data_IF_982970210144
#
_entry.id   IF_982970210144
#
_cell.length_a   1.000
_cell.length_b   1.000
_cell.length_c   1.000
_cell.angle_alpha   90.00
_cell.angle_beta   90.00
_cell.angle_gamma   90.00
#
_symmetry.space_group_name_H-M   'P 1'
#
loop_
_entity.id
_entity.type
_entity.pdbx_description
1 polymer ?
#
# COMPACT_ATOMS: atom_id res chain seq x y z
N UNK A 1 12.51 -35.16 -14.25
CA UNK A 1 12.80 -33.94 -14.36
C UNK A 1 12.01 -32.68 -14.25
N UNK A 2 12.14 -32.40 -13.39
CA UNK A 2 11.09 -31.25 -12.75
C UNK A 2 12.16 -30.04 -13.66
N UNK A 3 10.83 -29.42 -14.97
CA UNK A 3 11.38 -28.40 -15.44
C UNK A 3 11.30 -27.33 -14.60
N UNK A 4 12.64 -26.62 -14.13
CA UNK A 4 12.60 -25.22 -13.43
C UNK A 4 12.90 -24.22 -14.60
N UNK A 5 10.79 -23.41 -14.26
CA UNK A 5 11.33 -22.70 -15.15
C UNK A 5 11.72 -21.49 -14.15
N UNK A 6 12.99 -20.63 -14.90
CA UNK A 6 14.10 -19.79 -14.64
C UNK A 6 12.75 -18.61 -14.74
N UNK A 7 12.48 -18.31 -13.28
CA UNK A 7 11.78 -16.87 -12.92
C UNK A 7 12.69 -16.08 -13.25
N UNK A 8 11.79 -14.92 -13.87
CA UNK A 8 12.78 -13.43 -14.18
C UNK A 8 13.26 -12.22 -12.50
N UNK A 9 13.66 -11.99 -12.45
CA UNK A 9 14.18 -11.09 -11.24
C UNK A 9 12.95 -9.85 -11.79
N UNK A 10 13.27 -9.41 -10.41
CA UNK A 10 12.43 -7.92 -10.04
C UNK A 10 12.82 -7.82 -8.44
N UNK A 11 13.12 -5.98 -8.73
CA UNK A 11 13.38 -5.68 -7.34
C UNK A 11 12.42 -4.47 -6.66
N UNK A 12 12.05 -4.27 -5.42
CA UNK A 12 11.10 -3.54 -4.93
C UNK A 12 11.92 -2.66 -4.23
N UNK A 13 11.57 -1.42 -3.92
CA UNK A 13 12.73 -0.98 -3.42
C UNK A 13 11.16 0.26 -2.63
N UNK A 14 11.76 0.11 -1.17
CA UNK A 14 9.88 0.18 -0.64
C UNK A 14 10.54 1.18 0.93
N UNK A 15 9.72 2.36 1.58
CA UNK A 15 10.25 3.26 2.69
C UNK A 15 9.15 4.30 2.37
N UNK A 16 9.23 5.21 3.73
CA UNK A 16 8.38 5.91 3.60
C UNK A 16 8.98 7.12 2.58
N UNK A 17 8.25 8.40 2.63
CA UNK A 17 8.69 9.40 1.44
C UNK A 17 9.65 10.13 2.41
N UNK A 18 10.62 10.62 1.75
CA UNK A 18 12.02 11.10 2.00
C UNK A 18 12.79 10.54 2.55
N UNK A 19 12.77 9.04 2.50
CA UNK A 19 14.28 8.12 2.73
C UNK A 19 15.24 7.97 1.41
N UNK A 20 15.00 8.65 0.68
CA UNK A 20 15.66 8.25 -0.38
C UNK A 20 15.90 7.63 -1.02
N UNK A 21 14.49 6.89 -1.64
CA UNK A 21 14.56 5.57 -2.28
C UNK A 21 14.91 5.96 -4.09
N UNK A 22 14.35 6.92 -4.52
CA UNK A 22 14.77 7.63 -5.79
C UNK A 22 15.93 7.25 -6.01
N UNK A 23 16.91 7.49 -5.09
CA UNK A 23 18.22 8.21 -5.39
C UNK A 23 19.13 6.09 -5.43
N UNK A 24 18.74 5.74 -4.59
CA UNK A 24 18.75 4.04 -4.46
C UNK A 24 18.72 3.58 -5.54
N UNK A 25 17.80 3.34 -6.43
CA UNK A 25 17.10 2.90 -7.49
C UNK A 25 17.37 3.21 -8.75
N UNK A 26 18.14 4.78 -8.96
CA UNK A 26 19.14 5.35 -10.14
C UNK A 26 20.30 4.82 -9.76
N UNK A 27 20.94 4.76 -8.50
CA UNK A 27 22.30 3.33 -8.19
C UNK A 27 21.78 2.63 -8.35
N UNK A 28 20.86 1.69 -8.15
CA UNK A 28 20.33 0.30 -8.67
C UNK A 28 20.57 -0.01 -10.21
N UNK A 29 19.70 0.59 -10.63
CA UNK A 29 19.84 0.47 -11.88
C UNK A 29 20.83 0.54 -12.79
N UNK A 30 21.70 1.99 -12.51
CA UNK A 30 22.68 2.02 -13.06
C UNK A 30 23.49 1.05 -12.90
N UNK A 31 23.80 0.21 -12.00
CA UNK A 31 24.59 -0.87 -11.53
C UNK A 31 24.36 -2.38 -12.34
N UNK A 32 23.04 -2.35 -12.08
CA UNK A 32 22.48 -3.69 -12.94
C UNK A 32 21.76 -3.54 -13.97
N UNK A 33 22.14 -2.63 -14.67
CA UNK A 33 21.65 -2.23 -16.15
C UNK A 33 20.06 -2.53 -16.29
N UNK A 34 19.46 -1.89 -15.12
CA UNK A 34 17.78 -1.72 -15.01
C UNK A 34 16.73 -0.85 -15.51
N UNK A 35 15.77 -1.01 -15.34
CA UNK A 35 14.63 0.36 -15.68
C UNK A 35 14.00 0.62 -14.68
N UNK A 36 13.28 1.67 -14.44
CA UNK A 36 12.85 2.11 -12.58
C UNK A 36 11.34 2.04 -13.14
N UNK A 37 10.54 1.50 -12.61
CA UNK A 37 8.85 1.61 -12.59
C UNK A 37 8.53 2.18 -11.07
N UNK A 38 8.19 3.24 -11.77
CA UNK A 38 7.48 4.23 -10.39
C UNK A 38 6.06 3.44 -9.54
N UNK A 39 5.84 3.28 -8.53
CA UNK A 39 4.61 2.45 -7.90
C UNK A 39 4.38 3.82 -6.79
N UNK A 40 4.35 5.44 -6.96
CA UNK A 40 4.11 6.47 -6.48
C UNK A 40 2.99 7.24 -6.88
N UNK A 41 1.66 6.64 -6.20
CA UNK A 41 0.25 7.15 -6.81
C UNK A 41 0.52 8.20 -7.30
N UNK A 42 0.72 9.52 -6.90
CA UNK A 42 0.55 10.13 -7.01
C UNK A 42 1.41 10.97 -8.25
N UNK A 43 2.34 10.15 -8.29
CA UNK A 43 3.72 10.47 -9.07
C UNK A 43 3.72 9.85 -10.60
N UNK A 44 2.08 9.37 -10.50
CA UNK A 44 1.95 8.83 -11.85
C UNK A 44 1.15 10.09 -12.37
N UNK A 45 0.80 10.71 -12.32
CA UNK A 45 -0.23 11.66 -12.90
C UNK A 45 1.06 13.03 -13.21
N UNK A 46 0.96 13.69 -14.65
CA UNK A 46 1.16 14.52 -15.69
C UNK A 46 1.21 16.16 -14.08
N UNK A 47 2.17 16.63 -13.97
CA UNK A 47 2.22 17.93 -13.06
C UNK A 47 2.30 17.80 -12.34
N UNK A 48 2.62 18.40 -11.25
CA UNK A 48 2.56 18.76 -10.02
C UNK A 48 3.56 17.92 -9.69
N UNK A 49 4.92 17.99 -10.17
CA UNK A 49 6.12 18.06 -10.11
C UNK A 49 6.86 18.38 -8.72
N UNK A 50 7.00 19.24 -8.35
CA UNK A 50 7.03 20.00 -6.96
C UNK A 50 6.75 19.30 -5.94
N UNK A 51 5.09 19.38 -6.20
CA UNK A 51 3.92 18.92 -4.89
C UNK A 51 4.56 17.47 -4.68
N UNK A 52 4.82 16.73 -5.87
CA UNK A 52 5.00 15.08 -5.92
C UNK A 52 6.13 14.90 -5.94
N UNK A 53 6.77 15.12 -6.19
CA UNK A 53 8.15 15.15 -5.13
C UNK A 53 9.26 14.23 -6.38
N UNK A 54 8.55 14.73 -7.96
CA UNK A 54 8.92 13.58 -9.00
C UNK A 54 10.55 13.54 -9.08
N UNK A 55 11.08 12.85 -9.60
CA UNK A 55 12.49 13.05 -9.50
C UNK A 55 13.22 13.76 -10.64
N UNK A 56 13.82 14.25 -10.81
CA UNK A 56 13.98 15.75 -12.18
C UNK A 56 15.03 15.23 -13.23
N UNK A 57 14.99 15.10 -14.19
CA UNK A 57 16.01 14.43 -15.28
C UNK A 57 17.48 14.11 -15.09
N UNK A 58 18.27 15.73 -14.62
CA UNK A 58 19.23 15.56 -14.18
C UNK A 58 19.23 14.40 -12.89
N UNK A 59 18.79 13.81 -12.01
CA UNK A 59 19.01 13.14 -11.27
C UNK A 59 18.43 11.53 -11.78
N UNK A 60 17.81 11.56 -12.69
CA UNK A 60 17.88 10.56 -13.07
C UNK A 60 19.26 9.74 -14.00
N UNK A 61 19.98 9.94 -13.74
CA UNK A 61 21.10 10.05 -14.76
C UNK A 61 21.24 9.15 -15.75
N UNK A 62 19.91 9.75 -16.41
CA UNK A 62 19.52 9.13 -18.42
C UNK A 62 19.17 7.39 -18.09
N UNK A 63 18.91 6.85 -16.37
CA UNK A 63 17.83 5.77 -16.20
C UNK A 63 16.84 5.65 -16.85
N UNK A 64 15.89 5.00 -17.93
CA UNK A 64 14.86 4.73 -18.16
C UNK A 64 13.67 4.70 -16.78
N UNK A 65 12.55 5.96 -16.67
CA UNK A 65 11.71 5.77 -15.67
C UNK A 65 10.33 5.12 -16.26
N UNK A 66 9.64 4.68 -15.87
CA UNK A 66 8.03 3.94 -16.44
C UNK A 66 7.01 4.45 -15.25
N UNK A 67 5.54 4.59 -15.72
CA UNK A 67 4.91 5.46 -14.87
C UNK A 67 4.97 6.84 -13.99
N UNK A 68 5.90 7.43 -14.25
CA UNK A 68 5.96 8.82 -13.83
C UNK A 68 5.85 10.00 -14.63
N UNK A 69 4.48 10.42 -14.20
CA UNK A 69 4.24 11.34 -15.08
C UNK A 69 3.33 11.29 -16.58
N UNK A 70 2.96 9.77 -16.25
CA UNK A 70 1.93 9.53 -17.32
C UNK A 70 0.65 9.43 -17.69
N UNK A 71 0.27 9.68 -16.70
CA UNK A 71 -1.47 9.32 -16.66
C UNK A 71 -1.73 10.91 -16.15
N UNK A 72 -2.87 11.02 -17.01
CA UNK A 72 -3.75 12.68 -16.89
C UNK A 72 -4.62 12.81 -15.40
N UNK A 73 -4.45 14.09 -15.21
CA UNK A 73 -4.65 14.41 -13.90
C UNK A 73 -5.71 14.55 -13.63
N UNK A 74 -7.13 14.25 -14.14
CA UNK A 74 -8.02 13.74 -13.69
C UNK A 74 -8.82 12.39 -13.93
N UNK A 75 -8.24 11.73 -14.26
CA UNK A 75 -8.08 10.52 -14.27
C UNK A 75 -8.18 9.77 -12.75
N UNK A 76 -8.68 8.78 -12.24
CA UNK A 76 -8.73 8.12 -11.18
C UNK A 76 -8.11 7.04 -11.30
N UNK A 77 -6.18 6.75 -11.00
CA UNK A 77 -5.79 5.74 -11.51
C UNK A 77 -5.84 5.05 -9.63
N UNK A 78 -6.10 3.51 -10.62
CA UNK A 78 -6.32 2.30 -9.18
C UNK A 78 -5.35 1.42 -9.17
N UNK A 79 -5.37 0.81 -7.62
CA UNK A 79 -4.58 -0.20 -7.64
C UNK A 79 -4.14 -1.32 -9.30
N UNK A 80 -5.54 -1.48 -9.54
CA UNK A 80 -6.04 -2.82 -10.80
C UNK A 80 -5.05 -1.91 -11.78
N UNK A 81 -5.16 -0.64 -12.05
CA UNK A 81 -4.78 0.19 -12.87
C UNK A 81 -2.75 -0.03 -13.16
N UNK A 82 -2.06 0.31 -11.72
CA UNK A 82 -1.21 -0.19 -11.85
C UNK A 82 -0.88 -1.38 -12.54
N UNK A 83 -1.35 -2.65 -11.79
CA UNK A 83 -1.38 -3.63 -11.89
C UNK A 83 -1.14 -4.29 -13.18
N UNK A 84 -1.75 -3.36 -14.45
CA UNK A 84 -2.03 -3.50 -15.60
C UNK A 84 -0.98 -3.15 -16.59
N UNK A 85 -0.48 -2.04 -15.92
CA UNK A 85 0.70 -1.16 -16.89
C UNK A 85 2.17 -1.77 -15.93
N UNK A 86 2.07 -1.96 -14.73
CA UNK A 86 3.46 -2.70 -14.15
C UNK A 86 3.95 -3.77 -14.98
N UNK A 87 2.88 -4.88 -14.97
CA UNK A 87 3.24 -6.27 -15.83
C UNK A 87 3.43 -5.72 -17.06
N UNK A 88 2.52 -5.14 -17.63
CA UNK A 88 3.28 -4.66 -19.10
C UNK A 88 4.69 -3.98 -18.96
N UNK A 89 5.30 -3.14 -18.52
CA UNK A 89 6.23 -2.76 -18.51
C UNK A 89 7.36 -3.67 -17.95
N UNK A 90 7.23 -4.87 -16.61
CA UNK A 90 7.72 -5.30 -16.33
C UNK A 90 8.39 -6.92 -17.73
N UNK A 91 7.52 -7.10 -18.18
CA UNK A 91 7.70 -7.64 -19.40
C UNK A 91 7.97 -7.19 -20.48
N UNK A 92 8.03 -6.45 -20.73
CA UNK A 92 8.79 -5.53 -21.66
C UNK A 92 10.00 -5.66 -21.13
N UNK A 93 10.68 -4.85 -20.06
CA UNK A 93 12.21 -4.74 -19.64
C UNK A 93 12.36 -5.88 -19.12
N UNK A 94 12.09 -7.07 -18.56
CA UNK A 94 13.13 -8.25 -18.48
C UNK A 94 12.85 -8.85 -19.92
N UNK A 95 11.71 -8.88 -21.06
CA UNK A 95 12.21 -9.47 -22.28
C UNK A 95 13.77 -9.14 -22.85
N UNK A 96 13.83 -7.88 -22.74
CA UNK A 96 15.07 -6.96 -23.48
C UNK A 96 16.11 -7.03 -22.88
N UNK A 97 16.10 -7.90 -21.39
CA UNK A 97 17.30 -8.61 -20.55
C UNK A 97 17.76 -7.96 -19.56
N UNK A 98 16.88 -6.54 -19.26
CA UNK A 98 17.18 -5.85 -18.15
C UNK A 98 16.76 -5.91 -16.68
N UNK A 99 17.00 -5.49 -15.82
CA UNK A 99 16.02 -5.51 -14.36
C UNK A 99 15.17 -4.74 -14.68
N UNK A 100 14.14 -5.28 -14.00
CA UNK A 100 12.70 -4.04 -13.30
C UNK A 100 13.19 -3.95 -11.90
N UNK A 101 13.03 -2.58 -11.51
CA UNK A 101 13.22 -1.59 -10.41
C UNK A 101 11.50 -1.37 -10.18
N UNK A 102 11.14 -1.90 -9.10
CA UNK A 102 9.70 -1.45 -8.71
C UNK A 102 10.11 0.00 -7.39
N UNK A 103 9.73 1.32 -7.70
CA UNK A 103 10.34 2.07 -6.43
C UNK A 103 9.21 2.99 -6.55
N UNK A 104 8.77 3.11 -5.41
CA UNK A 104 8.22 4.14 -4.73
C UNK A 104 7.16 4.11 -3.42
N UNK A 105 6.34 4.78 -2.57
CA UNK A 105 5.65 5.02 -1.64
C UNK A 105 4.27 4.04 -1.61
N UNK A 106 3.57 3.43 -2.53
CA UNK A 106 2.47 3.22 -1.98
C UNK A 106 2.36 1.83 -2.18
N UNK A 107 2.68 1.10 -0.68
CA UNK A 107 2.41 -0.08 -0.84
C UNK A 107 1.24 -0.80 -1.29
N UNK A 108 0.36 -0.15 -1.23
CA UNK A 108 -1.06 -0.95 -1.75
C UNK A 108 -0.74 -1.30 -3.20
N UNK A 109 -0.31 -0.96 -3.56
CA UNK A 109 0.21 -0.82 -5.17
C UNK A 109 0.96 -2.08 -5.07
N UNK A 110 2.00 -2.38 -4.16
CA UNK A 110 3.27 -3.25 -4.51
C UNK A 110 2.60 -4.81 -4.03
N UNK A 111 1.08 -4.32 -2.70
CA UNK A 111 0.97 -5.48 -2.18
C UNK A 111 -0.04 -6.40 -3.54
N UNK A 112 -1.14 -5.17 -4.08
CA UNK A 112 -2.38 -5.43 -5.23
C UNK A 112 -1.31 -6.42 -6.29
N UNK A 113 0.49 -5.89 -7.26
CA UNK A 113 0.82 -6.27 -7.75
C UNK A 113 1.12 -7.66 -7.38
N UNK A 114 1.46 -7.86 -6.04
CA UNK A 114 2.55 -9.26 -5.83
C UNK A 114 1.76 -10.57 -5.00
N UNK A 115 0.76 -9.89 -4.36
CA UNK A 115 -0.31 -10.79 -3.50
C UNK A 115 -1.52 -11.59 -4.11
N UNK A 116 -1.83 -10.54 -5.61
CA UNK A 116 -2.48 -10.82 -6.33
C UNK A 116 -2.84 -12.58 -6.57
N UNK A 117 -3.79 -13.16 -6.13
CA UNK A 117 -3.52 -14.89 -7.04
C UNK A 117 -3.72 -14.64 -8.54
N UNK A 118 -5.01 -14.04 -8.47
CA UNK A 118 -5.37 -14.02 -9.79
C UNK A 118 -4.04 -13.31 -11.06
N UNK A 119 -3.35 -12.91 -11.05
CA UNK A 119 -1.90 -11.94 -11.69
C UNK A 119 -0.59 -12.93 -11.44
N UNK A 120 -0.56 -13.62 -10.24
CA UNK A 120 0.15 -15.17 -9.73
C UNK A 120 1.17 -14.08 -9.93
N UNK A 121 1.91 -12.98 -10.10
CA UNK A 121 3.16 -12.84 -9.64
C UNK A 121 4.16 -13.44 -9.65
N UNK A 122 4.58 -14.07 -7.88
CA UNK A 122 5.24 -14.72 -7.82
C UNK A 122 5.31 -16.06 -8.30
N UNK A 123 4.45 -16.39 -8.89
CA UNK A 123 4.80 -17.59 -9.65
C UNK A 123 5.94 -17.17 -11.01
N UNK A 124 6.08 -15.69 -11.47
CA UNK A 124 6.41 -15.85 -12.83
C UNK A 124 8.07 -14.78 -12.52
N UNK A 125 7.70 -14.26 -11.00
CA UNK A 125 8.80 -13.54 -11.12
C UNK A 125 9.21 -13.73 -9.42
N UNK A 126 10.57 -14.21 -9.06
CA UNK A 126 11.40 -13.82 -7.90
C UNK A 126 11.88 -12.31 -7.68
N UNK A 127 11.02 -12.12 -6.79
CA UNK A 127 11.20 -10.86 -5.88
C UNK A 127 12.53 -10.66 -4.83
N UNK A 128 13.00 -9.43 -4.94
CA UNK A 128 13.72 -9.21 -4.07
C UNK A 128 13.34 -7.44 -3.35
N UNK A 129 13.11 -8.09 -1.83
CA UNK A 129 12.50 -6.49 -1.36
C UNK A 129 13.32 -5.80 -0.31
N UNK A 130 14.15 -4.65 -0.78
CA UNK A 130 14.54 -3.24 0.31
C UNK A 130 13.70 -2.50 0.76
N UNK A 131 14.00 -2.38 1.83
CA UNK A 131 12.95 -1.04 2.74
C UNK A 131 14.30 -0.20 2.87
N UNK A 132 14.24 1.04 3.00
CA UNK A 132 14.92 2.31 3.37
C UNK A 132 14.08 2.29 4.22
N UNK A 133 14.70 2.37 5.55
CA UNK A 133 14.07 3.04 7.04
C UNK A 133 15.09 3.92 7.29
N UNK A 134 14.44 4.94 8.35
CA UNK A 134 15.08 5.82 8.99
C UNK A 134 14.08 6.31 10.34
N UNK A 135 14.87 6.83 11.25
CA UNK A 135 14.21 6.88 12.35
C UNK A 135 13.48 8.04 12.72
N UNK A 136 12.00 8.34 13.23
CA UNK A 136 11.11 8.96 12.81
C UNK A 136 11.43 10.47 12.76
N UNK A 137 12.37 10.49 14.55
CA UNK A 137 12.72 12.22 14.85
C UNK A 137 13.51 12.88 13.54
N UNK A 138 14.39 11.91 12.80
CA UNK A 138 15.44 12.84 12.02
C UNK A 138 14.51 12.30 10.88
N UNK A 139 13.33 11.93 10.39
CA UNK A 139 12.97 11.98 8.92
C UNK A 139 11.89 12.65 9.07
N UNK A 140 11.37 13.00 10.65
CA UNK A 140 10.22 14.50 10.27
C UNK A 140 10.75 15.49 9.66
N UNK A 141 11.67 16.38 11.02
CA UNK A 141 13.03 16.86 10.76
C UNK A 141 13.09 17.09 8.72
N UNK A 142 13.86 15.94 8.81
CA UNK A 142 14.10 16.42 7.09
C UNK A 142 12.82 16.34 6.32
N UNK A 143 11.92 15.63 6.48
CA UNK A 143 10.58 15.96 5.68
C UNK A 143 10.31 17.46 6.02
N UNK A 144 9.92 17.91 6.69
CA UNK A 144 10.00 19.15 7.23
C UNK A 144 10.84 20.33 6.21
N UNK A 145 11.99 19.86 6.87
CA UNK A 145 12.67 20.85 5.93
C UNK A 145 12.48 20.96 4.57
N UNK A 146 12.54 19.74 3.72
CA UNK A 146 12.10 19.43 2.60
C UNK A 146 11.03 19.83 1.86
N UNK A 147 9.58 20.00 2.76
CA UNK A 147 9.01 21.21 2.06
C UNK A 147 8.80 22.07 2.17
N UNK A 148 9.87 23.17 3.03
CA UNK A 148 10.93 24.70 2.70
C UNK A 148 11.22 24.35 1.61
N UNK A 149 11.76 23.37 1.28
CA UNK A 149 12.97 23.51 -0.42
C UNK A 149 11.91 23.28 -1.44
N UNK A 150 10.47 23.06 -1.28
CA UNK A 150 9.96 22.46 -2.30
C UNK A 150 8.86 24.12 -1.91
N UNK A 151 8.77 24.64 -1.56
CA UNK A 151 8.25 26.40 -1.41
C UNK A 151 9.36 27.02 -1.96
N UNK A 152 10.23 27.13 -1.81
CA UNK A 152 11.62 27.81 -2.10
C UNK A 152 11.53 26.94 -3.97
N UNK A 153 11.48 26.07 -4.25
CA UNK A 153 11.22 25.80 -6.08
C UNK A 153 9.95 25.38 -6.44
N UNK A 154 8.73 26.65 -5.84
CA UNK A 154 7.69 27.15 -6.10
C UNK A 154 6.61 25.98 -6.11
N UNK A 155 6.59 25.11 -5.45
CA UNK A 155 5.59 24.28 -4.88
C UNK A 155 4.09 25.06 -5.16
N UNK A 156 3.81 26.66 -4.24
CA UNK A 156 2.95 27.58 -4.37
C UNK A 156 2.53 27.65 -5.28
N UNK A 157 3.28 28.11 -6.30
CA UNK A 157 2.73 28.15 -7.92
C UNK A 157 2.35 27.25 -8.60
N UNK A 158 2.89 26.30 -8.46
CA UNK A 158 2.96 24.81 -9.48
C UNK A 158 0.89 24.30 -8.67
N UNK A 159 0.50 24.28 -7.20
CA UNK A 159 -0.63 24.51 -6.87
C UNK A 159 -1.55 25.65 -7.38
N UNK A 160 -0.83 27.12 -7.07
CA UNK A 160 -2.22 27.97 -8.16
C UNK A 160 -2.10 27.56 -9.12
N UNK A 161 -1.15 27.31 -10.27
CA UNK A 161 -1.89 27.19 -11.43
C UNK A 161 -2.30 26.11 -12.12
N UNK A 162 -2.83 24.72 -11.06
CA UNK A 162 -4.24 23.97 -11.34
C UNK A 162 -5.14 24.30 -10.34
N UNK A 163 -5.56 25.14 -9.41
CA UNK A 163 -5.99 25.79 -8.67
C UNK A 163 -7.54 26.03 -9.67
N UNK A 164 -8.71 25.70 -9.44
CA UNK A 164 -9.96 25.94 -9.67
C UNK A 164 -10.94 25.19 -8.47
N UNK A 165 -11.61 26.34 -8.40
CA UNK A 165 -12.70 26.59 -6.86
C UNK A 165 -14.01 25.64 -7.46
N UNK A 166 -13.96 25.02 -8.39
CA UNK A 166 -15.34 24.31 -8.89
C UNK A 166 -14.38 22.85 -9.33
N UNK A 167 -13.08 22.39 -9.48
CA UNK A 167 -12.84 21.02 -9.57
C UNK A 167 -13.27 20.34 -8.03
N UNK A 168 -13.29 18.94 -8.43
CA UNK A 168 -13.27 18.08 -7.68
C UNK A 168 -11.81 17.58 -7.16
N UNK A 169 -11.82 17.63 -5.56
CA UNK A 169 -10.29 17.74 -4.90
C UNK A 169 -10.33 16.36 -4.34
N UNK A 170 -11.15 15.20 -4.49
CA UNK A 170 -11.33 13.49 -3.66
C UNK A 170 -10.55 13.18 -4.92
N UNK A 171 -10.46 13.47 -6.14
CA UNK A 171 -10.11 12.52 -7.33
C UNK A 171 -8.62 12.68 -7.80
N UNK A 172 -7.70 11.98 -8.65
CA UNK A 172 -6.74 12.33 -8.91
C UNK A 172 -5.41 13.18 -8.70
N UNK A 173 -4.78 14.05 -9.36
CA UNK A 173 -3.85 14.27 -8.74
C UNK A 173 -4.10 15.36 -7.50
N UNK A 174 -5.38 15.73 -7.71
CA UNK A 174 -5.50 16.72 -6.64
C UNK A 174 -5.80 16.40 -5.13
N UNK A 175 -5.41 15.21 -5.01
CA UNK A 175 -5.40 14.38 -3.59
C UNK A 175 -3.81 14.41 -3.20
N UNK A 176 -3.36 15.00 -3.70
CA UNK A 176 -1.62 14.90 -3.26
C UNK A 176 -1.54 16.18 -2.23
N UNK A 177 -0.42 15.77 -1.27
CA UNK A 177 -0.37 16.16 -0.21
C UNK A 177 0.23 17.43 -0.62
N UNK A 178 -0.20 19.00 -0.63
CA UNK A 178 0.09 20.18 -0.71
C UNK A 178 -1.77 20.83 -1.43
N UNK A 179 -1.93 20.23 -2.45
CA UNK A 179 -2.53 20.77 -2.72
C UNK A 179 -4.40 20.84 -2.25
N UNK A 180 -4.63 20.09 -0.89
CA UNK A 180 -5.93 20.43 -0.46
C UNK A 180 -6.04 21.34 0.54
N UNK A 181 -4.57 21.46 1.75
CA UNK A 181 -4.05 22.21 2.22
C UNK A 181 -3.92 23.19 1.94
N UNK A 182 -3.60 23.98 0.77
CA UNK A 182 -3.53 24.94 0.13
C UNK A 182 -5.12 26.04 -0.63
N UNK A 183 -5.92 25.06 -0.35
CA UNK A 183 -7.27 25.09 -1.07
C UNK A 183 -7.63 26.61 -0.48
N UNK A 184 -7.76 26.75 1.11
CA UNK A 184 -8.49 27.91 1.61
C UNK A 184 -7.86 28.84 1.50
N UNK A 185 -6.35 29.23 1.48
CA UNK A 185 -5.63 30.30 1.01
C UNK A 185 -5.77 30.46 -0.24
N UNK A 186 -5.79 30.12 -1.30
CA UNK A 186 -6.01 30.42 -2.50
C UNK A 186 -7.36 31.22 -3.12
N UNK A 187 -8.47 30.45 -2.00
CA UNK A 187 -9.94 31.18 -2.42
C UNK A 187 -10.16 32.19 -1.70
N UNK A 188 -9.29 32.54 -1.04
CA UNK A 188 -9.39 34.40 -0.46
C UNK A 188 -7.94 35.18 -0.85
N UNK A 189 -6.94 34.89 -0.79
CA UNK A 189 -5.47 35.30 -1.55
C UNK A 189 -5.72 36.82 -1.86
N UNK A 190 -6.79 37.34 -2.94
CA UNK A 190 -6.99 38.06 -3.26
C UNK A 190 -8.07 39.34 -3.14
N UNK A 191 -9.05 38.55 -1.47
CA UNK A 191 -10.17 39.11 -1.22
C UNK A 191 -9.56 39.64 0.14
N UNK A 192 -8.72 39.04 1.13
CA UNK A 192 -8.38 39.72 2.36
C UNK A 192 -7.06 40.34 2.12
N UNK A 193 -6.90 41.10 3.55
CA UNK A 193 -5.60 42.02 3.64
C UNK A 193 -4.05 41.23 3.51
N UNK A 194 -2.87 41.80 3.12
CA UNK A 194 -1.75 40.87 3.18
C UNK A 194 -1.32 39.93 4.14
N UNK A 195 -1.53 40.54 5.93
CA UNK A 195 -1.12 39.98 6.92
C UNK A 195 -2.39 38.79 7.24
N UNK A 196 -3.52 39.01 6.87
CA UNK A 196 -4.32 37.34 6.77
C UNK A 196 -4.11 36.65 6.30
N UNK A 197 -3.59 37.28 4.51
CA UNK A 197 -3.43 36.08 3.45
C UNK A 197 -2.27 35.02 4.28
N UNK A 198 -0.99 35.79 4.65
CA UNK A 198 0.12 35.25 4.82
C UNK A 198 0.32 34.23 6.21
N UNK A 199 -0.93 34.31 6.98
CA UNK A 199 -1.30 33.77 8.18
C UNK A 199 -2.00 32.09 7.84
N UNK A 200 -3.21 32.82 6.84
CA UNK A 200 -3.40 31.23 6.18
C UNK A 200 -2.17 30.20 5.23
N UNK A 201 -1.35 31.50 4.72
CA UNK A 201 -0.66 30.57 4.34
C UNK A 201 0.56 29.10 4.91
N UNK A 202 0.61 30.00 5.92
CA UNK A 202 1.48 29.54 7.23
C UNK A 202 1.04 28.84 7.21
N UNK A 203 -0.49 28.51 8.19
CA UNK A 203 -1.22 27.78 8.39
C UNK A 203 -1.66 26.18 7.61
N UNK A 204 -1.20 26.52 5.90
CA UNK A 204 -1.74 25.91 5.25
C UNK A 204 0.24 25.00 5.22
N UNK A 205 0.73 25.62 4.66
CA UNK A 205 2.38 25.36 5.17
C UNK A 205 2.68 24.04 6.69
N UNK A 206 1.91 24.84 7.89
CA UNK A 206 2.16 23.68 8.79
C UNK A 206 1.34 22.05 8.48
N UNK A 207 -0.14 22.60 8.05
CA UNK A 207 -1.05 21.29 7.96
C UNK A 207 0.00 20.44 6.62
N UNK A 208 0.65 20.98 5.34
CA UNK A 208 1.37 20.06 4.30
C UNK A 208 2.52 19.17 5.47
N UNK A 209 3.53 19.81 6.34
CA UNK A 209 4.22 19.50 7.24
C UNK A 209 3.94 18.00 8.23
N UNK A 210 2.47 18.54 8.76
CA UNK A 210 1.85 17.90 9.58
C UNK A 210 1.53 16.26 8.86
N UNK A 211 0.90 16.56 7.47
CA UNK A 211 0.01 15.84 6.63
C UNK A 211 1.11 15.26 6.00
N UNK A 212 2.39 15.47 5.51
CA UNK A 212 3.43 14.56 5.31
C UNK A 212 4.09 13.65 6.34
N UNK A 213 4.42 14.44 7.69
CA UNK A 213 4.72 13.19 8.81
C UNK A 213 3.37 12.19 9.00
N UNK A 214 2.43 11.96 8.89
CA UNK A 214 1.24 11.07 9.12
C UNK A 214 0.93 10.06 7.88
N UNK A 215 1.59 10.47 7.19
CA UNK A 215 1.74 9.83 5.58
C UNK A 215 2.99 8.76 6.22
N UNK A 216 4.21 9.75 6.38
CA UNK A 216 5.16 8.44 7.05
C UNK A 216 5.40 7.35 7.86
N UNK A 217 4.34 7.91 9.12
CA UNK A 217 4.02 6.63 9.95
C UNK A 217 2.74 5.24 9.18
N UNK A 218 1.74 6.09 8.25
CA UNK A 218 1.27 5.49 7.43
C UNK A 218 1.51 4.24 6.53
N UNK A 219 2.88 4.96 6.05
CA UNK A 219 3.80 3.66 4.88
C UNK A 219 4.31 3.05 5.49
N UNK A 220 5.21 3.91 7.05
CA UNK A 220 5.69 2.78 8.01
C UNK A 220 5.14 1.28 8.33
N UNK A 221 4.05 1.82 8.74
CA UNK A 221 2.83 0.96 9.77
C UNK A 221 2.55 -0.10 8.41
N UNK A 222 2.32 0.23 7.56
CA UNK A 222 1.96 -0.82 6.24
C UNK A 222 3.33 -2.01 5.40
N UNK A 223 4.74 -1.37 5.55
CA UNK A 223 5.75 -1.80 5.35
C UNK A 223 5.76 -3.26 6.40
N UNK A 224 5.68 -2.87 8.02
CA UNK A 224 5.77 -3.39 8.92
C UNK A 224 4.37 -4.63 9.28
N UNK A 225 3.23 -4.10 9.22
CA UNK A 225 2.31 -5.11 8.33
C UNK A 225 2.86 -6.06 6.90
N UNK A 226 3.38 -5.71 5.87
CA UNK A 226 3.84 -6.97 5.09
C UNK A 226 4.93 -7.89 5.56
N UNK A 227 5.64 -7.06 6.40
CA UNK A 227 6.77 -7.69 6.86
C UNK A 227 7.08 -9.29 7.86
N UNK A 228 6.01 -8.47 8.98
CA UNK A 228 5.08 -9.24 10.48
C UNK A 228 4.41 -9.53 10.16
N UNK A 229 3.35 -9.86 9.49
CA UNK A 229 2.36 -10.38 9.97
C UNK A 229 1.87 -10.99 8.40
N UNK A 230 2.48 -10.54 7.41
CA UNK A 230 2.31 -11.71 5.85
C UNK A 230 3.60 -12.38 5.89
N UNK A 231 4.70 -12.05 6.28
CA UNK A 231 6.04 -12.37 6.16
C UNK A 231 6.58 -12.40 5.00
N UNK A 232 6.60 -11.29 4.59
CA UNK A 232 7.13 -10.79 3.11
C UNK A 232 8.81 -10.95 3.77
N UNK A 233 9.78 -11.31 2.51
CA UNK A 233 11.38 -11.45 3.04
C UNK A 233 11.71 -9.83 2.78
N UNK A 234 11.15 -9.12 3.68
CA UNK A 234 11.98 -7.73 3.48
C UNK A 234 13.35 -7.73 4.28
N UNK A 235 14.52 -7.08 3.00
CA UNK A 235 16.05 -6.86 3.80
C UNK A 235 15.55 -5.36 3.94
N UNK A 236 15.71 -4.82 5.85
CA UNK A 236 15.84 -3.39 5.81
C UNK A 236 17.04 -2.88 5.92
N UNK A 237 17.26 -1.85 5.60
CA UNK A 237 18.23 -0.94 5.37
C UNK A 237 18.56 0.61 6.49
N UNK A 238 18.79 0.37 7.45
CA UNK A 238 18.57 1.67 8.29
C UNK A 238 19.36 2.52 7.79
N UNK A 239 19.17 4.07 7.01
CA UNK A 239 19.89 5.29 6.57
C UNK A 239 20.18 5.91 7.41
N UNK A 240 19.32 5.53 8.58
CA UNK A 240 19.21 7.37 9.69
C UNK A 240 20.77 7.68 9.49
N UNK A 241 21.80 7.29 9.95
CA UNK A 241 22.87 7.81 10.17
C UNK A 241 23.06 8.98 8.84
N UNK A 242 22.60 8.67 7.64
CA UNK A 242 23.27 9.43 6.51
C UNK A 242 22.37 10.74 6.63
N UNK A 243 21.15 10.58 7.13
CA UNK A 243 20.30 12.11 7.55
C UNK A 243 20.71 12.93 8.75
N UNK A 244 21.44 11.98 9.52
CA UNK A 244 22.34 12.65 10.63
C UNK A 244 23.75 13.35 9.94
N UNK A 245 24.23 13.33 8.94
CA UNK A 245 25.38 14.29 8.27
C UNK A 245 25.11 14.88 7.22
N UNK A 246 26.00 15.55 6.88
CA UNK A 246 26.46 16.67 6.36
C UNK A 246 27.39 16.47 4.81
N UNK A 247 27.14 17.08 3.63
CA UNK A 247 28.35 17.24 3.15
C UNK A 247 28.63 16.23 2.92
N UNK A 248 29.95 16.14 2.30
CA UNK A 248 31.09 14.80 1.98
C UNK A 248 30.43 13.46 2.56
N UNK A 249 30.31 13.66 4.34
CA UNK A 249 30.21 12.89 4.92
C UNK A 249 29.04 12.05 5.06
N UNK A 250 27.99 12.59 4.54
CA UNK A 250 26.60 12.22 4.45
C UNK A 250 26.88 11.04 3.10
N UNK A 251 27.79 11.44 1.76
CA UNK A 251 27.76 10.88 0.79
C UNK A 251 28.54 9.76 1.19
N UNK A 252 29.59 9.88 2.09
CA UNK A 252 30.15 8.07 2.31
C UNK A 252 28.98 7.68 3.09
N UNK A 253 28.83 7.86 3.90
CA UNK A 253 27.79 6.93 4.81
C UNK A 253 26.72 6.29 4.03
N UNK A 254 25.76 7.49 2.71
CA UNK A 254 25.21 6.73 1.96
C UNK A 254 25.97 5.37 0.91
N UNK A 255 27.36 5.51 0.75
CA UNK A 255 27.92 4.36 0.15
C UNK A 255 27.89 3.36 0.29
N UNK A 256 28.61 3.52 2.65
CA UNK A 256 28.79 2.39 3.35
C UNK A 256 27.59 1.88 4.01
N UNK A 257 26.66 2.68 4.25
CA UNK A 257 25.68 2.24 5.30
C UNK A 257 24.22 1.49 4.21
N UNK A 258 24.22 2.42 2.68
CA UNK A 258 22.87 1.89 2.09
C UNK A 258 23.42 1.59 1.02
N UNK A 259 24.15 1.67 0.03
CA UNK A 259 24.60 1.54 -1.58
C UNK A 259 24.81 -0.14 -1.25
N UNK A 260 26.39 0.01 -0.78
CA UNK A 260 27.08 -1.43 -0.35
C UNK A 260 26.28 -2.71 0.00
N UNK A 261 25.20 -2.06 1.10
CA UNK A 261 24.83 -3.39 1.82
C UNK A 261 23.22 -3.61 0.65
N UNK A 262 22.86 -2.70 0.03
CA UNK A 262 22.32 -2.90 -1.37
C UNK A 262 22.50 -3.74 -2.55
N UNK A 263 23.75 -3.28 -2.64
CA UNK A 263 24.49 -4.43 -4.10
C UNK A 263 25.02 -5.55 -3.36
N UNK A 264 25.04 -5.84 -2.64
CA UNK A 264 25.79 -7.33 -2.12
C UNK A 264 24.01 -7.99 -2.10
N UNK A 265 22.79 -7.28 -1.86
CA UNK A 265 21.85 -8.06 -1.01
C UNK A 265 21.25 -8.55 -2.81
N UNK A 266 21.12 -7.57 -3.70
CA UNK A 266 21.22 -7.21 -4.82
C UNK A 266 21.67 -8.18 -5.76
N UNK A 267 22.71 -8.10 -5.35
CA UNK A 267 23.64 -9.24 -6.33
C UNK A 267 23.95 -10.65 -6.30
N UNK A 268 24.42 -10.87 -4.66
CA UNK A 268 23.78 -12.50 -4.38
C UNK A 268 22.31 -12.60 -4.83
N UNK A 269 21.03 -12.02 -5.48
CA UNK A 269 19.87 -12.40 -5.31
C UNK A 269 19.95 -12.57 -7.02
N UNK A 270 20.60 -11.74 -7.45
CA UNK A 270 20.98 -12.17 -9.13
C UNK A 270 21.48 -13.24 -9.78
N UNK A 271 22.71 -13.83 -8.84
CA UNK A 271 23.61 -14.63 -8.89
C UNK A 271 23.31 -15.85 -8.44
N UNK A 272 21.74 -15.89 -8.05
CA UNK A 272 21.18 -17.41 -7.14
C UNK A 272 22.22 -17.91 -6.40
N UNK A 273 22.86 -17.20 -5.53
CA UNK A 273 23.41 -17.84 -4.54
C UNK A 273 22.58 -18.06 -3.18
N UNK A 274 22.20 -19.46 -3.23
CA UNK A 274 21.28 -20.16 -2.08
C UNK A 274 21.98 -20.36 -1.16
N UNK A 275 21.61 -19.37 -0.29
CA UNK A 275 21.28 -19.09 1.07
C UNK A 275 20.15 -18.66 1.61
N UNK A 276 18.68 -18.62 0.78
CA UNK A 276 17.54 -18.83 1.21
C UNK A 276 17.07 -19.77 1.07
N UNK A 277 16.99 -20.49 2.67
CA UNK A 277 15.89 -21.77 2.35
C UNK A 277 14.71 -20.80 2.31
N UNK A 278 14.19 -21.38 0.43
CA UNK A 278 12.69 -20.94 0.72
C UNK A 278 11.78 -21.85 1.68
N UNK A 279 11.71 -21.76 2.77
CA UNK A 279 10.19 -21.74 3.75
C UNK A 279 9.50 -21.69 3.00
N UNK A 280 9.22 -22.05 1.56
CA UNK A 280 7.63 -23.05 0.70
C UNK A 280 7.57 -23.47 1.56
N UNK A 281 6.97 -23.69 2.84
CA UNK A 281 6.00 -23.91 3.38
C UNK A 281 4.81 -23.86 2.83
N UNK A 282 4.55 -24.94 1.77
CA UNK A 282 2.89 -24.38 1.06
C UNK A 282 1.73 -24.15 2.24
N UNK A 283 1.68 -22.69 2.48
CA UNK A 283 0.65 -22.50 3.58
C UNK A 283 -0.66 -22.67 3.24
N UNK A 284 -0.89 -24.10 3.94
CA UNK A 284 -2.09 -24.57 4.08
C UNK A 284 -2.78 -23.47 4.41
N UNK A 285 -3.76 -22.91 4.44
CA UNK A 285 -5.09 -22.23 4.65
C UNK A 285 -6.26 -22.82 4.95
N UNK A 286 -6.88 -22.40 6.33
CA UNK A 286 -8.36 -23.04 6.63
C UNK A 286 -9.14 -21.83 6.74
N UNK A 287 -10.01 -21.61 5.93
CA UNK A 287 -11.16 -20.64 5.58
C UNK A 287 -12.50 -21.20 6.39
N UNK A 288 -12.45 -20.42 7.21
CA UNK A 288 -13.83 -20.46 8.20
C UNK A 288 -14.93 -19.55 7.54
N UNK A 289 -16.11 -19.35 7.27
CA UNK A 289 -17.30 -19.42 6.76
C UNK A 289 -18.33 -19.37 8.28
N UNK A 290 -18.50 -18.43 8.83
CA UNK A 290 -19.91 -18.46 9.76
C UNK A 290 -21.02 -17.81 9.33
N UNK A 291 -22.10 -18.37 9.00
CA UNK A 291 -23.13 -17.96 8.00
C UNK A 291 -24.54 -17.69 9.10
N UNK A 292 -25.50 -16.87 9.34
CA UNK A 292 -26.00 -16.33 9.97
C UNK A 292 -26.87 -16.60 9.03
N UNK A 293 -27.89 -17.65 8.65
CA UNK A 293 -29.17 -17.51 8.14
C UNK A 293 -30.33 -16.83 8.72
N UNK A 294 -30.29 -15.54 8.10
CA UNK A 294 -31.70 -15.12 8.70
C UNK A 294 -32.73 -15.20 7.79
N UNK A 295 -33.45 -16.40 8.31
CA UNK A 295 -34.56 -17.04 8.00
C UNK A 295 -35.69 -16.66 9.26
N UNK A 296 -36.30 -15.73 8.90
CA UNK A 296 -37.81 -15.02 9.43
C UNK A 296 -37.39 -14.21 10.65
N UNK A 297 -36.99 -12.58 10.79
CA UNK A 297 -36.92 -11.55 11.72
C UNK A 297 -38.98 -12.02 12.13
N UNK A 298 -39.08 -12.51 13.11
CA UNK A 298 -40.63 -12.20 13.64
C UNK A 298 -40.58 -11.81 15.04
N UNK A 299 -40.71 -10.48 15.03
CA UNK A 299 -41.48 -9.42 16.10
C UNK A 299 -40.82 -9.47 17.31
N UNK A 300 -41.39 -8.45 18.37
CA UNK A 300 -42.25 -7.20 18.21
C UNK A 300 -41.33 -6.50 19.44
N UNK A 301 -40.77 -4.91 18.37
CA UNK A 301 -40.58 -3.90 19.08
C UNK A 301 -41.49 -2.68 19.57
N UNK A 302 -41.87 -2.56 20.75
CA UNK A 302 -43.03 -1.51 21.46
C UNK A 302 -42.46 -0.33 20.79
N UNK A 303 -43.63 0.47 20.58
CA UNK A 303 -43.27 1.96 20.24
C UNK A 303 -42.60 2.75 20.97
N UNK A 304 -41.53 3.34 20.53
CA UNK A 304 -40.76 4.89 20.99
C UNK A 304 -39.59 5.24 19.76
N UNK A 305 -40.07 5.93 19.01
CA UNK A 305 -39.20 7.06 18.28
C UNK A 305 -37.69 6.58 17.83
N UNK A 306 -37.71 6.00 16.78
CA UNK A 306 -36.58 6.55 15.54
C UNK A 306 -37.55 6.23 14.26
N UNK A 307 -36.86 6.93 13.10
CA UNK A 307 -37.23 7.04 11.92
C UNK A 307 -37.57 5.81 11.31
N UNK A 308 -38.78 5.17 11.25
CA UNK A 308 -38.73 3.69 10.00
C UNK A 308 -38.04 3.62 8.52
N UNK A 309 -37.17 5.05 8.04
CA UNK A 309 -36.49 4.73 7.27
C UNK A 309 -35.00 4.92 7.15
N UNK A 310 -34.48 5.17 8.63
CA UNK A 310 -33.58 4.80 9.12
C UNK A 310 -33.31 3.38 9.61
N UNK A 311 -33.99 2.62 9.75
CA UNK A 311 -34.39 1.39 9.94
C UNK A 311 -34.16 0.76 8.74
N UNK A 312 -35.15 0.75 8.06
CA UNK A 312 -35.27 0.40 6.68
C UNK A 312 -33.56 0.15 5.91
N UNK A 313 -32.96 1.40 5.62
CA UNK A 313 -31.75 1.90 5.03
C UNK A 313 -31.09 0.92 6.00
N UNK A 314 -30.40 0.81 6.94
CA UNK A 314 -29.80 0.09 7.74
C UNK A 314 -30.11 -1.63 7.56
N UNK A 315 -30.71 -1.94 7.07
CA UNK A 315 -31.34 -3.50 6.60
C UNK A 315 -30.91 -3.52 5.50
N UNK A 316 -31.68 -2.57 4.55
CA UNK A 316 -31.64 -3.02 2.91
C UNK A 316 -29.21 -2.73 2.75
N UNK A 317 -28.77 -2.13 3.34
CA UNK A 317 -27.47 -1.75 3.45
C UNK A 317 -26.72 -3.22 3.78
N UNK A 318 -27.28 -3.54 4.83
CA UNK A 318 -26.61 -5.37 5.11
C UNK A 318 -27.05 -6.14 4.81
N UNK A 319 -28.62 -6.09 3.87
CA UNK A 319 -28.71 -7.27 3.18
C UNK A 319 -27.83 -7.35 2.02
N UNK A 320 -27.17 -5.98 1.07
CA UNK A 320 -26.81 -6.13 0.16
C UNK A 320 -25.21 -6.18 0.60
N UNK A 321 -24.38 -5.84 1.76
CA UNK A 321 -23.13 -6.88 1.95
C UNK A 321 -22.93 -7.80 2.50
N UNK A 322 -24.17 -8.61 3.21
CA UNK A 322 -24.32 -10.01 2.89
C UNK A 322 -24.55 -10.41 2.07
N UNK A 323 -24.88 -10.06 0.92
CA UNK A 323 -25.41 -10.74 -0.66
C UNK A 323 -23.90 -10.35 -1.37
N UNK A 324 -23.38 -9.64 -0.84
CA UNK A 324 -22.07 -9.27 -1.76
C UNK A 324 -20.92 -10.35 -0.99
N UNK A 325 -21.21 -10.59 -0.21
CA UNK A 325 -19.92 -11.87 0.62
C UNK A 325 -20.33 -12.78 0.75
N UNK A 326 -21.82 -12.94 0.50
CA UNK A 326 -22.30 -14.67 -0.31
C UNK A 326 -21.63 -15.05 -1.91
N UNK A 327 -21.88 -13.93 -2.50
CA UNK A 327 -21.38 -13.63 -3.91
C UNK A 327 -19.83 -14.34 -3.99
N UNK A 328 -18.81 -13.40 -3.03
CA UNK A 328 -17.86 -13.86 -3.31
C UNK A 328 -17.20 -15.37 -2.80
N UNK A 329 -17.63 -15.70 -1.68
CA UNK A 329 -17.46 -16.89 -1.23
C UNK A 329 -17.88 -17.89 -2.13
N UNK A 330 -19.31 -17.70 -2.89
CA UNK A 330 -19.37 -18.57 -3.55
C UNK A 330 -18.37 -18.87 -5.29
N UNK A 331 -18.03 -17.37 -5.39
CA UNK A 331 -16.84 -17.61 -6.28
C UNK A 331 -15.49 -18.03 -5.76
N UNK A 332 -15.06 -17.58 -4.37
CA UNK A 332 -13.95 -18.76 -3.79
C UNK A 332 -14.17 -20.22 -3.78
N UNK A 333 -15.59 -20.98 -3.40
CA UNK A 333 -15.81 -22.14 -3.57
C UNK A 333 -15.83 -22.79 -4.96
N UNK A 334 -17.13 -22.18 -5.33
CA UNK A 334 -17.05 -22.83 -6.97
C UNK A 334 -15.95 -22.88 -7.97
N UNK A 335 -15.57 -21.60 -8.26
CA UNK A 335 -14.80 -21.05 -9.88
C UNK A 335 -13.21 -21.51 -9.02
N UNK A 336 -12.66 -21.33 -7.97
CA UNK A 336 -11.41 -21.11 -7.61
C UNK A 336 -11.12 -22.53 -6.85
N UNK A 337 -12.38 -23.25 -6.79
CA UNK A 337 -11.83 -24.52 -5.43
C UNK A 337 -11.16 -24.47 -4.06
N UNK A 338 -11.62 -23.44 -3.66
CA UNK A 338 -11.10 -23.04 -2.28
C UNK A 338 -12.08 -24.10 -1.23
N UNK A 339 -11.06 -24.99 -0.50
CA UNK A 339 -12.06 -25.33 0.87
C UNK A 339 -12.54 -24.79 1.51
N UNK A 340 -13.60 -24.28 1.58
CA UNK A 340 -14.29 -23.42 2.47
C UNK A 340 -15.22 -24.13 3.76
N UNK A 341 -14.73 -24.01 4.59
CA UNK A 341 -15.63 -25.13 5.58
C UNK A 341 -16.48 -24.02 6.06
N UNK A 342 -17.64 -24.66 6.01
CA UNK A 342 -19.30 -23.02 6.71
C UNK A 342 -19.88 -24.15 7.75
N UNK A 343 -20.00 -22.79 8.53
CA UNK A 343 -20.26 -23.09 9.97
C UNK A 343 -21.74 -22.42 9.91
N UNK A 344 -22.73 -23.03 10.36
CA UNK A 344 -24.11 -22.65 10.39
C UNK A 344 -24.50 -22.04 11.84
N UNK A 345 -24.80 -20.77 11.66
CA UNK A 345 -24.38 -19.95 13.34
C UNK A 345 -26.16 -19.57 13.35
N UNK A 346 -26.76 -19.95 12.47
CA UNK A 346 -28.44 -19.75 12.77
C UNK A 346 -28.93 -19.70 14.08
N UNK A 347 -28.90 -20.86 14.34
CA UNK A 347 -29.16 -21.32 15.83
C UNK A 347 -28.97 -19.95 16.85
N UNK A 348 -28.13 -19.14 16.46
CA UNK A 348 -27.43 -18.32 17.60
C UNK A 348 -28.66 -17.17 17.66
N UNK A 349 -29.30 -16.80 16.65
CA UNK A 349 -29.69 -15.58 16.18
C UNK A 349 -31.45 -16.15 16.36
N UNK A 350 -31.50 -16.77 16.56
CA UNK A 350 -32.95 -17.91 17.25
C UNK A 350 -33.34 -17.63 18.31
N UNK A 351 -31.71 -17.82 19.55
CA UNK A 351 -31.67 -17.30 21.01
C UNK A 351 -32.13 -16.22 21.35
N UNK A 352 -32.57 -16.03 22.58
CA UNK A 352 -32.63 -14.52 23.34
C UNK A 352 -32.01 -14.73 24.48
N UNK A 353 -31.49 -13.84 25.11
CA UNK A 353 -30.73 -13.71 26.79
C UNK A 353 -29.48 -14.43 26.81
N UNK A 354 -28.76 -15.32 27.76
CA UNK A 354 -28.17 -15.79 28.17
C UNK A 354 -27.98 -16.89 27.24
N UNK A 355 -28.95 -17.50 26.70
CA UNK A 355 -28.52 -18.70 25.42
C UNK A 355 -28.21 -18.29 24.28
N UNK A 356 -27.77 -17.23 24.29
CA UNK A 356 -27.14 -16.48 23.01
C UNK A 356 -25.95 -16.84 22.96
N UNK A 357 -25.10 -16.83 24.74
CA UNK A 357 -23.38 -17.12 24.42
C UNK A 357 -23.32 -18.65 24.65
N UNK A 358 -23.65 -19.55 25.07
CA UNK A 358 -24.52 -20.60 25.26
C UNK A 358 -24.54 -21.29 23.39
N UNK A 359 -25.20 -20.74 22.78
CA UNK A 359 -25.71 -21.06 21.56
C UNK A 359 -24.26 -20.98 20.62
N UNK A 360 -23.46 -20.01 20.92
CA UNK A 360 -22.33 -19.33 20.08
C UNK A 360 -21.67 -20.21 20.64
N UNK A 361 -21.03 -20.88 21.87
CA UNK A 361 -20.24 -21.62 22.01
C UNK A 361 -20.10 -22.95 21.67
N UNK A 362 -21.78 -23.25 21.40
CA UNK A 362 -21.71 -24.83 20.83
C UNK A 362 -21.99 -24.90 19.48
N UNK A 363 -22.66 -23.82 18.58
CA UNK A 363 -22.41 -24.00 17.37
C UNK A 363 -21.83 -23.11 16.53
N UNK A 364 -20.80 -22.63 17.38
CA UNK A 364 -19.95 -21.49 16.56
C UNK A 364 -18.71 -21.82 16.93
N UNK A 365 -18.07 -21.52 17.96
CA UNK A 365 -16.79 -21.59 18.70
C UNK A 365 -16.52 -22.96 18.40
N UNK A 366 -17.28 -24.10 19.23
CA UNK A 366 -16.84 -25.42 18.79
C UNK A 366 -16.36 -26.41 17.78
N UNK A 367 -17.35 -25.90 16.89
CA UNK A 367 -16.81 -26.49 15.63
C UNK A 367 -15.59 -25.80 15.00
N UNK A 368 -15.49 -24.54 15.31
CA UNK A 368 -14.49 -23.73 14.81
C UNK A 368 -13.18 -24.29 15.33
N UNK A 369 -13.08 -24.42 16.63
CA UNK A 369 -11.99 -25.01 17.48
C UNK A 369 -11.88 -26.29 16.79
N UNK A 370 -12.56 -27.26 16.47
CA UNK A 370 -12.69 -28.54 15.77
C UNK A 370 -12.11 -28.72 14.26
N UNK A 371 -12.74 -27.86 13.53
CA UNK A 371 -11.51 -27.77 12.47
C UNK A 371 -10.31 -26.90 12.05
N UNK A 372 -10.35 -25.61 13.29
CA UNK A 372 -8.60 -25.60 13.28
C UNK A 372 -7.96 -26.54 14.02
N UNK A 373 -8.58 -27.94 14.90
CA UNK A 373 -7.75 -28.47 15.57
C UNK A 373 -7.29 -29.62 14.67
N UNK A 374 -8.13 -30.09 13.64
CA UNK A 374 -8.10 -31.25 12.95
C UNK A 374 -6.98 -30.62 12.13
N UNK A 375 -6.96 -29.40 11.28
CA UNK A 375 -6.02 -28.74 11.24
C UNK A 375 -4.33 -28.64 11.36
N UNK A 376 -4.31 -28.23 12.63
CA UNK A 376 -3.23 -28.30 13.40
C UNK A 376 -2.59 -29.16 13.90
N UNK A 377 -3.65 -30.49 14.02
CA UNK A 377 -3.20 -32.06 14.24
C UNK A 377 -2.45 -32.41 13.53
N UNK A 378 -2.50 -31.83 11.92
CA UNK A 378 -1.95 -32.55 10.44
C UNK A 378 -0.84 -31.84 10.30
N UNK A 379 -0.62 -30.66 11.21
CA UNK A 379 0.77 -29.92 11.16
C UNK A 379 0.40 -28.64 11.51
N UNK A 380 2.10 -28.00 12.29
CA UNK A 380 1.84 -26.78 12.99
C UNK A 380 1.97 -25.42 11.67
N UNK A 381 0.70 -24.93 11.84
CA UNK A 381 1.17 -23.37 11.14
C UNK A 381 -0.79 -22.69 11.04
N UNK A 382 -0.51 -21.50 10.72
CA UNK A 382 -1.50 -20.39 11.13
C UNK A 382 -2.87 -20.77 10.56
N UNK A 383 -3.93 -19.84 11.33
CA UNK A 383 -5.32 -19.60 11.09
C UNK A 383 -5.54 -18.52 10.82
N UNK A 384 -6.83 -18.50 9.77
CA UNK A 384 -7.25 -16.88 9.46
C UNK A 384 -8.77 -16.80 9.42
N UNK A 385 -9.00 -16.19 10.22
CA UNK A 385 -10.58 -15.68 10.38
C UNK A 385 -11.30 -14.85 9.02
N UNK A 386 -12.36 -15.28 8.75
CA UNK A 386 -13.04 -14.35 7.71
C UNK A 386 -14.36 -14.31 8.64
N UNK A 387 -14.77 -13.04 8.76
CA UNK A 387 -15.99 -12.60 9.71
C UNK A 387 -16.55 -12.48 8.28
#
# INVERSE_FOLDING_TARGET
>A
MEYRVHKKHVVFIMGATSTGKSRLSVDIATKYSGEIINCDKMQVYKGLDIVTNKITESEMKGVPHHLLGEIQPDVNFTAQDFCYHALAVIRKVARSGRLPVIVGGSNSFIEALVDDPILGFQSKYECCFLWLDVSLPILYSYAERRVDQMLDSGLLNEVRNIFDPKADYTRGIRKSIGVPELDEYLRVETKVDHKTAQRLLDAAISNIKSNTCKLIVSQLLKIYRLKKELGWPINRIDATIVFEKQGNEAEDAWEDYVLQPCFKIVGNFLNGSKKWASSSTKKRMVFIWVDPIIKRVRHPFNKRYTSTLAISNIKSNTCKLIVSQLLKIYRLKKELGWPINRIDATIVFEKQGNEVEDAWEDYVLQPCFKIVGNFLNGSKKFVQYIY
#
